data_IF_281469924440
#
_entry.id   IF_281469924440
#
_cell.length_a   1.000
_cell.length_b   1.000
_cell.length_c   1.000
_cell.angle_alpha   90.00
_cell.angle_beta   90.00
_cell.angle_gamma   90.00
#
_symmetry.space_group_name_H-M   'P 1'
#
loop_
_entity.id
_entity.type
_entity.pdbx_description
1 polymer ?
#
# COMPACT_ATOMS: atom_id res chain seq x y z
N UNK A 1 4.15 -7.79 -4.60
CA UNK A 1 5.08 -7.20 -6.30
C UNK A 1 5.99 -6.26 -5.97
N UNK A 2 7.11 -6.59 -5.53
CA UNK A 2 8.42 -6.12 -5.40
C UNK A 2 9.54 -5.90 -6.83
N UNK A 3 10.16 -4.77 -7.01
CA UNK A 3 10.85 -4.83 -7.96
C UNK A 3 10.64 -4.75 -9.30
N UNK A 4 9.85 -3.12 -9.79
CA UNK A 4 8.69 -3.39 -10.85
C UNK A 4 8.80 -1.66 -11.11
N UNK A 5 8.19 -1.32 -12.10
CA UNK A 5 8.26 -0.09 -12.45
C UNK A 5 6.82 0.30 -11.94
N UNK A 6 5.81 0.12 -11.36
CA UNK A 6 4.46 0.61 -10.95
C UNK A 6 4.70 2.03 -10.47
N UNK A 7 3.89 2.98 -11.08
CA UNK A 7 3.87 4.57 -11.02
C UNK A 7 2.54 4.73 -10.41
N UNK A 8 1.49 3.83 -10.54
CA UNK A 8 0.06 3.90 -10.01
C UNK A 8 -0.71 3.08 -9.64
N UNK A 9 -2.17 3.78 -8.66
CA UNK A 9 -3.35 2.36 -8.55
C UNK A 9 -4.74 3.07 -9.68
N UNK A 10 -3.95 3.34 -10.90
CA UNK A 10 -5.23 3.84 -11.82
C UNK A 10 -6.65 3.35 -12.00
N UNK A 11 -6.40 1.95 -12.12
CA UNK A 11 -7.74 0.85 -11.97
C UNK A 11 -7.92 0.18 -10.98
N UNK A 12 -7.35 0.65 -9.64
CA UNK A 12 -7.95 -0.08 -8.45
C UNK A 12 -9.13 0.55 -7.60
N UNK A 13 -9.65 -0.31 -7.28
CA UNK A 13 -11.14 0.32 -6.60
C UNK A 13 -10.61 0.99 -5.23
N UNK A 14 -10.79 2.04 -4.30
CA UNK A 14 -10.43 2.78 -3.33
C UNK A 14 -9.81 1.62 -2.19
N UNK A 15 -10.75 0.97 -2.66
CA UNK A 15 -10.15 -0.47 -1.66
C UNK A 15 -9.38 -1.45 -2.26
N UNK A 16 -8.34 -1.92 -2.86
CA UNK A 16 -8.18 -3.25 -3.33
C UNK A 16 -8.63 -4.63 -2.79
N UNK A 17 -9.28 -5.39 -3.71
CA UNK A 17 -9.94 -6.27 -3.18
C UNK A 17 -8.86 -7.78 -2.71
N UNK A 18 -7.91 -7.21 -1.94
CA UNK A 18 -6.81 -7.78 -1.40
C UNK A 18 -7.41 -8.41 0.19
N UNK A 19 -8.77 -9.07 0.44
CA UNK A 19 -9.52 -9.76 1.74
C UNK A 19 -8.78 -10.53 2.36
N UNK A 20 -8.18 -11.47 1.77
CA UNK A 20 -7.57 -12.63 1.87
C UNK A 20 -5.92 -12.06 1.90
N UNK A 21 -5.32 -11.00 1.82
CA UNK A 21 -3.89 -10.97 1.62
C UNK A 21 -3.42 -10.69 3.31
N UNK A 22 -1.87 -11.81 3.37
CA UNK A 22 -1.87 -11.26 5.00
C UNK A 22 -0.50 -10.38 4.97
N UNK A 23 0.49 -10.95 3.39
CA UNK A 23 1.22 -10.03 3.06
C UNK A 23 1.43 -9.24 1.68
N UNK A 24 2.05 -8.40 1.79
CA UNK A 24 1.24 -6.81 0.66
C UNK A 24 2.86 -6.34 0.56
N UNK A 25 3.58 -6.48 -0.73
CA UNK A 25 5.02 -5.93 -0.58
C UNK A 25 5.00 -5.55 -1.91
N UNK A 26 5.11 -4.13 -1.69
CA UNK A 26 5.21 -2.56 -2.63
C UNK A 26 6.41 -2.52 -3.35
N UNK A 27 7.61 -2.67 -2.51
CA UNK A 27 8.91 -1.86 -2.19
C UNK A 27 9.61 -2.05 -3.65
N UNK A 28 10.43 -0.81 -3.84
CA UNK A 28 11.09 -0.92 -4.92
C UNK A 28 10.05 -0.67 -6.50
N UNK A 29 9.51 0.15 -6.67
CA UNK A 29 8.83 0.59 -7.60
C UNK A 29 8.73 2.39 -7.81
N UNK A 30 7.54 2.83 -8.55
CA UNK A 30 7.56 4.33 -8.74
C UNK A 30 6.56 4.91 -8.38
N UNK A 31 5.89 4.28 -7.18
CA UNK A 31 4.37 4.63 -6.82
C UNK A 31 4.40 5.75 -6.31
N UNK A 32 3.41 7.05 -6.51
CA UNK A 32 3.89 8.32 -5.91
C UNK A 32 2.44 8.78 -5.63
N UNK A 33 2.41 9.80 -4.79
CA UNK A 33 1.01 10.27 -3.80
C UNK A 33 0.81 9.83 -2.45
N UNK A 34 -0.09 10.00 -2.06
CA UNK A 34 -0.66 9.22 -0.75
C UNK A 34 -0.03 8.11 -0.38
N UNK A 35 0.46 7.31 0.71
CA UNK A 35 0.22 6.08 0.63
C UNK A 35 -1.20 5.16 0.71
N UNK A 36 -1.68 4.30 0.38
CA UNK A 36 -3.10 3.39 0.37
C UNK A 36 -2.94 2.81 1.14
N UNK A 37 -4.01 2.98 1.92
CA UNK A 37 -4.83 2.30 3.56
C UNK A 37 -4.98 0.27 3.12
N UNK A 38 -3.67 0.16 3.69
CA UNK A 38 -4.45 -1.67 3.79
C UNK A 38 -5.07 -2.22 4.42
N UNK A 39 -5.76 -3.12 3.42
CA UNK A 39 -6.98 -3.80 3.93
C UNK A 39 -6.54 -4.28 5.68
N UNK A 40 -7.66 -4.72 6.49
CA UNK A 40 -7.26 -5.08 7.73
C UNK A 40 -6.46 -6.35 7.81
N UNK A 41 -6.77 -6.90 6.69
CA UNK A 41 -6.63 -8.29 6.78
C UNK A 41 -4.35 -8.73 7.03
N UNK A 42 -4.30 -7.48 6.16
CA UNK A 42 -2.49 -7.29 5.83
C UNK A 42 -2.17 -7.02 7.46
N UNK A 43 -0.96 -8.13 7.43
CA UNK A 43 -0.06 -8.30 8.75
C UNK A 43 1.37 -8.12 8.63
N UNK A 44 1.84 -8.01 7.45
CA UNK A 44 2.94 -7.04 6.29
C UNK A 44 3.13 -6.35 5.59
N UNK A 45 3.38 -4.67 5.44
CA UNK A 45 3.22 -3.97 4.42
C UNK A 45 4.52 -3.47 4.19
N UNK A 46 5.30 -4.05 3.07
CA UNK A 46 6.58 -3.52 2.60
C UNK A 46 6.32 -2.04 1.39
N UNK A 47 6.79 -1.16 1.81
CA UNK A 47 6.39 0.22 0.89
C UNK A 47 7.94 0.77 0.67
N UNK A 48 9.06 -0.06 0.56
CA UNK A 48 10.14 1.07 1.13
C UNK A 48 10.48 1.15 -0.47
N UNK A 49 11.35 2.29 -0.48
CA UNK A 49 12.18 2.46 -2.39
C UNK A 49 10.61 2.89 -3.47
N UNK A 50 9.97 3.88 -2.81
CA UNK A 50 9.16 4.52 -4.26
C UNK A 50 9.14 6.06 -3.37
N UNK A 51 8.28 6.64 -4.42
CA UNK A 51 7.89 8.12 -4.51
C UNK A 51 6.93 8.69 -3.55
N UNK A 52 6.13 7.51 -2.35
CA UNK A 52 4.98 8.20 -2.03
C UNK A 52 5.36 9.36 -1.00
N UNK A 53 4.08 10.86 -0.70
CA UNK A 53 4.35 11.86 -0.32
C UNK A 53 3.29 11.94 0.25
N UNK A 54 3.12 13.10 1.15
CA UNK A 54 1.49 13.54 1.66
C UNK A 54 1.60 13.04 2.87
N UNK A 55 0.53 13.21 3.89
CA UNK A 55 0.28 12.66 5.44
C UNK A 55 -0.15 11.15 4.76
N UNK A 56 0.29 10.35 6.66
CA UNK A 56 0.12 8.84 6.41
C UNK A 56 -1.41 9.06 7.01
N UNK A 57 -2.30 8.42 6.42
CA UNK A 57 -3.62 8.65 6.58
C UNK A 57 -3.98 7.96 8.31
N UNK A 58 -4.81 8.29 9.05
CA UNK A 58 -5.39 7.82 10.62
C UNK A 58 -5.99 6.49 10.12
N UNK A 59 -6.62 5.99 9.21
CA UNK A 59 -7.03 4.37 9.18
C UNK A 59 -5.76 3.55 9.49
N UNK A 60 -4.29 4.12 9.30
CA UNK A 60 -3.25 3.25 10.06
C UNK A 60 -3.26 3.00 11.53
N UNK A 61 -3.75 3.97 12.34
CA UNK A 61 -4.07 3.53 13.45
C UNK A 61 -5.04 2.52 13.83
N UNK A 62 -6.38 2.78 13.64
CA UNK A 62 -7.05 1.13 13.54
C UNK A 62 -6.61 -0.06 12.83
N UNK A 63 -5.54 -0.24 12.24
CA UNK A 63 -5.15 -1.48 12.21
C UNK A 63 -3.64 -2.42 13.12
N UNK A 64 -2.99 -1.13 13.77
CA UNK A 64 -2.47 -1.98 15.08
C UNK A 64 -3.17 -1.81 16.26
N UNK A 65 -3.43 -3.06 16.40
CA UNK A 65 -4.29 -3.26 18.23
C UNK A 65 -3.48 -4.70 18.06
#
# INVERSE_FOLDING_TARGET
MSNNFLTGFEQAPDFPPWTNLRVLDLSRNELQGSLPVPPPSIYVYYITNNMFSGEISPMFCCVII
#
